data_IF_786961892369
#
_entry.id   IF_786961892369
#
_cell.length_a   1.000
_cell.length_b   1.000
_cell.length_c   1.000
_cell.angle_alpha   90.00
_cell.angle_beta   90.00
_cell.angle_gamma   90.00
#
_symmetry.space_group_name_H-M   'P 1'
#
loop_
_entity.id
_entity.type
_entity.pdbx_description
1 polymer ?
#
# COMPACT_ATOMS: atom_id res chain seq x y z
N UNK A 1 17.59 -5.64 -12.58
CA UNK A 1 16.29 -5.45 -13.44
C UNK A 1 16.10 -4.38 -13.18
N UNK A 2 15.21 -3.66 -14.27
CA UNK A 2 15.37 -1.89 -14.80
C UNK A 2 14.44 -1.54 -13.52
N UNK A 3 14.20 -0.47 -13.28
CA UNK A 3 12.80 0.25 -12.37
C UNK A 3 11.64 -0.21 -13.70
N UNK A 4 11.61 0.41 -15.11
CA UNK A 4 10.84 -0.03 -15.68
C UNK A 4 10.29 -1.19 -16.31
N UNK A 5 11.21 -1.86 -16.42
CA UNK A 5 11.18 -3.61 -16.11
C UNK A 5 10.08 -4.00 -15.01
N UNK A 6 11.07 -3.54 -13.67
CA UNK A 6 9.84 -4.16 -12.93
C UNK A 6 8.49 -3.53 -13.00
N UNK A 7 8.21 -2.10 -13.01
CA UNK A 7 7.19 -1.91 -13.14
C UNK A 7 5.44 -2.77 -14.15
N UNK A 8 6.92 -2.96 -15.40
CA UNK A 8 5.89 -3.88 -16.48
C UNK A 8 5.82 -5.58 -16.39
N UNK A 9 6.78 -5.73 -15.65
CA UNK A 9 6.70 -7.05 -15.14
C UNK A 9 5.62 -7.04 -13.74
N UNK A 10 5.51 -6.54 -12.99
CA UNK A 10 4.25 -6.16 -12.05
C UNK A 10 3.36 -6.35 -12.92
N UNK A 11 3.01 -5.39 -13.35
CA UNK A 11 1.85 -5.01 -14.36
C UNK A 11 0.91 -6.34 -14.91
N UNK A 12 2.35 -7.15 -15.23
CA UNK A 12 1.49 -8.47 -16.29
C UNK A 12 1.14 -9.16 -15.42
N UNK A 13 1.92 -9.31 -13.81
CA UNK A 13 1.63 -10.36 -13.16
C UNK A 13 -0.04 -10.27 -12.84
N UNK A 14 -0.30 -8.75 -12.72
CA UNK A 14 -1.92 -8.47 -11.96
C UNK A 14 -2.50 -8.51 -13.18
N UNK A 15 -2.56 -8.14 -14.35
CA UNK A 15 -3.22 -8.66 -15.37
C UNK A 15 -3.42 -10.22 -15.57
N UNK A 16 -2.16 -10.95 -15.45
CA UNK A 16 -2.66 -12.48 -15.45
C UNK A 16 -3.05 -13.19 -14.15
N UNK A 17 -3.51 -12.81 -13.21
CA UNK A 17 -3.46 -13.61 -12.40
C UNK A 17 -4.96 -13.43 -12.00
N UNK A 18 -5.60 -14.72 -11.33
CA UNK A 18 -6.73 -14.77 -11.20
C UNK A 18 -7.39 -13.76 -10.19
N UNK A 19 -8.95 -13.60 -10.34
CA UNK A 19 -9.38 -13.29 -9.08
C UNK A 19 -9.39 -13.46 -8.04
N UNK A 20 -9.08 -14.87 -7.42
CA UNK A 20 -9.00 -15.35 -5.98
C UNK A 20 -7.24 -14.42 -5.76
N UNK A 21 -6.35 -14.87 -6.68
CA UNK A 21 -5.03 -14.75 -6.65
C UNK A 21 -4.93 -12.99 -6.56
N UNK A 22 -5.77 -12.30 -6.94
CA UNK A 22 -5.66 -10.88 -7.18
C UNK A 22 -6.22 -9.94 -5.84
N UNK A 23 -7.43 -10.95 -5.04
CA UNK A 23 -8.07 -10.60 -4.11
C UNK A 23 -7.07 -10.95 -2.51
N UNK A 24 -6.27 -12.12 -3.27
CA UNK A 24 -5.61 -12.46 -1.88
C UNK A 24 -4.68 -11.60 -1.60
N UNK A 25 -3.80 -11.35 -2.84
CA UNK A 25 -2.56 -10.60 -3.23
C UNK A 25 -3.00 -9.24 -2.42
N UNK A 26 -4.09 -8.32 -2.82
CA UNK A 26 -4.37 -7.01 -2.75
C UNK A 26 -4.49 -6.76 -0.92
N UNK A 27 -5.04 -8.14 -0.63
CA UNK A 27 -5.27 -8.36 1.25
C UNK A 27 -4.08 -8.34 2.04
N UNK A 28 -2.87 -9.14 1.08
CA UNK A 28 -2.03 -9.49 2.44
C UNK A 28 -0.75 -8.16 1.99
N UNK A 29 -0.92 -7.07 0.49
CA UNK A 29 0.34 -6.13 1.00
C UNK A 29 -0.91 -5.04 1.38
N UNK A 30 -2.21 -4.55 1.41
CA UNK A 30 -2.51 -3.67 2.25
C UNK A 30 -2.01 -3.53 3.12
N UNK A 31 -2.42 -5.54 4.34
CA UNK A 31 -2.39 -5.39 5.48
C UNK A 31 -0.67 -5.26 5.69
N UNK A 32 0.08 -5.19 4.66
CA UNK A 32 2.02 -5.30 5.22
C UNK A 32 1.74 -3.50 5.39
N UNK A 33 1.24 -2.86 4.01
CA UNK A 33 2.05 -1.83 4.41
C UNK A 33 0.93 -0.42 5.12
N UNK A 34 0.07 -1.20 6.04
CA UNK A 34 -0.63 -0.73 7.21
C UNK A 34 -0.06 -1.40 8.50
N UNK A 35 0.60 -1.88 8.51
CA UNK A 35 1.47 -1.79 9.68
C UNK A 35 1.73 -0.93 10.51
N UNK A 36 1.97 -1.49 12.19
CA UNK A 36 2.45 -0.07 13.29
C UNK A 36 3.56 0.74 12.98
N UNK A 37 4.54 -0.06 12.46
CA UNK A 37 6.02 0.36 12.09
C UNK A 37 5.68 1.42 10.60
N UNK A 38 4.80 1.20 10.10
CA UNK A 38 4.94 2.28 8.82
C UNK A 38 4.78 3.11 9.04
N UNK A 39 3.87 3.78 10.55
CA UNK A 39 3.47 5.45 10.79
C UNK A 39 4.60 5.79 12.35
N UNK A 40 5.39 4.81 12.89
CA UNK A 40 6.07 5.08 14.05
C UNK A 40 6.82 6.38 13.89
N UNK A 41 7.14 6.83 12.71
CA UNK A 41 8.05 7.91 13.16
C UNK A 41 7.60 9.43 12.53
N UNK A 42 5.82 8.80 12.72
CA UNK A 42 5.06 10.29 12.25
C UNK A 42 5.59 11.11 13.81
N UNK A 43 5.36 12.22 13.50
CA UNK A 43 4.63 13.07 14.61
C UNK A 43 3.51 13.71 14.95
N UNK A 44 2.78 12.65 16.23
CA UNK A 44 1.41 13.22 17.13
C UNK A 44 0.77 14.50 16.58
N UNK A 45 1.04 15.40 16.21
CA UNK A 45 0.84 16.48 16.27
C UNK A 45 -0.04 16.65 14.55
N UNK A 46 0.36 15.75 13.83
CA UNK A 46 0.32 15.79 12.20
C UNK A 46 -1.00 14.99 12.10
N UNK A 47 -2.06 14.62 12.89
CA UNK A 47 -3.12 14.09 12.49
C UNK A 47 -3.90 14.69 14.01
N UNK A 48 -4.96 15.08 13.56
CA UNK A 48 -6.03 15.07 15.06
C UNK A 48 -6.41 13.57 15.69
N UNK A 49 -6.52 13.44 16.94
CA UNK A 49 -7.27 12.55 17.34
C UNK A 49 -7.81 12.10 16.83
N UNK A 50 -8.77 11.74 16.49
CA UNK A 50 -9.92 11.60 15.55
C UNK A 50 -9.35 11.03 13.81
N UNK A 51 -8.24 11.49 13.38
CA UNK A 51 -7.84 10.97 12.48
C UNK A 51 -6.94 10.04 12.63
N UNK A 52 -6.43 10.04 13.94
CA UNK A 52 -5.38 8.82 14.47
C UNK A 52 -6.04 7.56 14.64
N UNK A 53 -7.44 8.04 15.53
CA UNK A 53 -8.70 6.89 15.55
C UNK A 53 -9.27 6.27 14.90
N UNK A 54 -9.72 6.83 13.46
CA UNK A 54 -9.75 6.77 11.94
C UNK A 54 -8.99 5.64 11.70
N UNK A 55 -7.10 5.99 11.25
CA UNK A 55 -6.88 5.40 11.29
C UNK A 55 -6.44 3.85 11.73
N UNK A 56 -6.24 4.03 12.68
CA UNK A 56 -5.90 2.56 13.23
C UNK A 56 -7.77 1.65 13.24
N UNK A 57 -8.85 2.14 13.39
CA UNK A 57 -9.73 1.23 13.04
C UNK A 57 -9.70 0.94 11.61
N UNK A 58 -9.00 1.58 10.47
CA UNK A 58 -8.98 1.31 9.29
C UNK A 58 -8.05 0.16 9.20
N UNK A 59 -7.14 -0.15 9.88
CA UNK A 59 -6.15 -0.85 9.96
C UNK A 59 -6.22 -1.81 10.61
N UNK A 60 -7.34 -1.92 11.79
CA UNK A 60 -7.96 -3.05 12.51
C UNK A 60 -9.09 -4.06 11.61
N UNK A 61 -9.65 -2.74 10.42
CA UNK A 61 -10.59 -3.66 9.88
C UNK A 61 -10.65 -4.13 8.50
N UNK A 62 -9.44 -3.85 7.88
CA UNK A 62 -8.64 -3.89 7.19
C UNK A 62 -9.28 -5.12 6.07
N UNK A 63 -9.62 -6.23 6.14
CA UNK A 63 -9.72 -7.39 5.17
C UNK A 63 -10.97 -7.73 5.60
N UNK A 64 -11.82 -6.80 6.44
CA UNK A 64 -13.76 -7.35 6.65
C UNK A 64 -14.68 -6.00 6.64
N UNK A 65 -13.87 -4.67 6.47
CA UNK A 65 -14.68 -3.58 6.32
C UNK A 65 -14.97 -3.10 4.58
N UNK A 66 -16.33 -2.66 4.46
CA UNK A 66 -16.76 -2.75 3.20
C UNK A 66 -16.14 -1.33 2.88
N UNK A 67 -16.49 -0.92 1.30
CA UNK A 67 -15.91 0.35 0.69
C UNK A 67 -16.63 1.37 1.22
N UNK A 68 -17.49 1.60 1.38
CA UNK A 68 -18.22 2.53 2.02
C UNK A 68 -17.89 2.85 3.24
N UNK A 69 -17.63 1.71 4.15
CA UNK A 69 -17.09 2.15 5.78
C UNK A 69 -16.11 2.24 4.99
N UNK A 70 -14.77 1.89 4.63
CA UNK A 70 -13.63 2.35 4.78
C UNK A 70 -13.68 3.56 3.82
N UNK A 71 -13.99 3.71 2.74
CA UNK A 71 -14.52 5.61 2.01
C UNK A 71 -14.87 6.38 3.41
N UNK A 72 -15.24 6.00 4.27
CA UNK A 72 -15.51 7.10 5.61
C UNK A 72 -14.51 7.44 6.09
N UNK A 73 -13.59 6.16 6.85
CA UNK A 73 -12.59 6.39 7.47
C UNK A 73 -11.28 7.47 6.85
N UNK A 74 -11.10 6.76 5.46
CA UNK A 74 -10.41 7.78 4.54
C UNK A 74 -11.06 9.55 4.65
N UNK A 75 -12.00 9.62 4.46
CA UNK A 75 -12.74 11.01 4.79
C UNK A 75 -11.86 11.40 5.89
N UNK A 76 -12.21 10.55 7.14
CA UNK A 76 -11.99 11.22 8.19
C UNK A 76 -10.37 11.50 8.73
N UNK A 77 -9.48 10.34 7.85
CA UNK A 77 -8.38 10.84 8.11
C UNK A 77 -7.77 12.20 7.34
N UNK A 78 -8.50 12.31 6.18
CA UNK A 78 -7.96 13.19 5.05
C UNK A 78 -8.10 14.70 6.12
N UNK A 79 -9.59 14.81 6.66
CA UNK A 79 -10.04 16.12 7.43
C UNK A 79 -9.20 16.44 8.74
N UNK A 80 -8.77 15.26 8.77
CA UNK A 80 -7.84 15.63 10.13
C UNK A 80 -6.58 15.48 10.27
N UNK A 81 -6.04 15.54 9.04
CA UNK A 81 -4.59 16.82 8.77
C UNK A 81 -4.42 17.81 9.33
N UNK A 82 -3.69 17.98 10.19
CA UNK A 82 -3.14 19.40 10.94
C UNK A 82 -2.09 20.07 10.27
N UNK A 83 -1.76 19.52 9.72
CA UNK A 83 -0.11 20.03 8.71
C UNK A 83 -0.67 20.56 7.09
N UNK A 84 -0.38 22.04 6.85
CA UNK A 84 -0.02 22.28 5.42
C UNK A 84 0.32 21.73 4.46
N UNK A 85 1.97 21.58 4.54
CA UNK A 85 2.69 20.95 4.14
C UNK A 85 3.63 19.93 4.79
N UNK A 86 4.43 19.12 4.04
CA UNK A 86 5.35 17.81 4.59
C UNK A 86 4.79 16.87 6.38
N UNK A 87 3.51 16.77 5.70
CA UNK A 87 2.72 15.77 6.32
C UNK A 87 3.68 13.94 6.40
N UNK A 88 3.89 13.43 7.39
CA UNK A 88 4.56 11.79 7.79
C UNK A 88 4.66 11.21 6.38
N UNK A 89 5.76 10.86 5.82
CA UNK A 89 5.58 10.13 4.29
C UNK A 89 4.93 8.49 4.99
N UNK A 90 5.15 8.15 6.06
CA UNK A 90 4.24 6.92 6.47
C UNK A 90 2.35 7.31 6.59
N UNK A 91 2.67 8.08 6.97
CA UNK A 91 1.23 8.96 6.97
C UNK A 91 0.22 9.09 5.18
N UNK A 92 1.49 9.43 5.05
CA UNK A 92 0.90 9.85 3.03
C UNK A 92 1.38 8.20 2.19
N UNK A 93 1.55 7.74 2.58
CA UNK A 93 1.65 6.22 2.45
C UNK A 93 0.55 5.13 2.30
N UNK A 94 0.40 5.10 3.68
CA UNK A 94 -0.94 4.45 4.02
C UNK A 94 -1.81 4.81 3.59
N UNK A 95 -2.40 6.14 3.91
CA UNK A 95 -3.79 7.36 3.34
C UNK A 95 -3.71 6.47 1.69
N UNK A 96 -2.56 6.77 0.75
CA UNK A 96 -2.57 6.42 -0.35
C UNK A 96 -2.73 4.85 -0.56
N UNK A 97 -2.04 3.93 0.30
CA UNK A 97 -2.64 2.59 -0.03
C UNK A 97 -3.93 2.46 0.58
N UNK A 98 -4.92 3.10 1.58
CA UNK A 98 -6.09 2.72 1.72
C UNK A 98 -6.92 3.17 0.82
N UNK A 99 -6.59 4.37 -0.39
CA UNK A 99 -7.01 4.93 -1.25
C UNK A 99 -7.41 4.13 -2.49
N UNK A 100 -6.41 3.04 -2.61
CA UNK A 100 -6.28 2.07 -4.12
C UNK A 100 -6.72 0.67 -3.75
N UNK A 101 -7.14 0.67 -1.79
CA UNK A 101 -7.29 -0.99 -1.77
C UNK A 101 -8.82 -0.45 -1.38
N UNK A 102 -9.71 0.86 -1.12
CA UNK A 102 -10.78 1.05 -1.47
C UNK A 102 -11.28 1.52 -2.70
N UNK A 103 -10.74 1.81 -3.63
CA UNK A 103 -11.15 2.06 -5.48
C UNK A 103 -11.18 0.85 -5.94
N UNK A 104 -10.09 -0.32 -5.30
CA UNK A 104 -10.27 -1.85 -5.74
C UNK A 104 -11.43 -2.22 -4.71
N UNK A 105 -12.12 -2.20 -3.72
CA UNK A 105 -12.98 -2.97 -3.47
C UNK A 105 -14.51 -2.45 -3.93
N UNK A 106 -14.33 -1.24 -4.44
CA UNK A 106 -15.93 -0.77 -5.32
C UNK A 106 -16.07 -0.83 -6.64
N UNK A 107 -14.70 -1.32 -7.17
CA UNK A 107 -14.73 -1.91 -8.74
C UNK A 107 -13.89 -2.73 -8.92
N UNK A 108 -13.29 -3.29 -8.61
CA UNK A 108 -12.83 -4.72 -9.02
C UNK A 108 -11.24 -4.03 -9.78
N UNK A 109 -10.68 -2.94 -9.92
CA UNK A 109 -10.05 -2.33 -10.66
C UNK A 109 -8.93 -2.81 -10.76
N UNK A 110 -8.22 -3.57 -11.64
CA UNK A 110 -6.85 -4.87 -11.25
C UNK A 110 -5.64 -3.38 -11.24
N UNK A 111 -5.72 -2.37 -12.03
CA UNK A 111 -4.78 -1.17 -12.31
C UNK A 111 -4.94 -0.43 -10.10
N UNK A 112 -5.58 -0.47 -9.52
CA UNK A 112 -5.24 -0.28 -8.33
C UNK A 112 -4.54 -1.56 -7.10
N UNK A 113 -4.86 -2.45 -7.52
CA UNK A 113 -3.69 -3.58 -7.57
C UNK A 113 -2.13 -3.73 -7.62
N UNK A 114 -2.00 -3.30 -9.18
CA UNK A 114 -0.82 -2.38 -9.46
C UNK A 114 -0.13 -1.24 -8.78
N UNK A 115 -0.87 -0.57 -8.69
CA UNK A 115 -0.64 0.62 -7.60
C UNK A 115 -0.34 0.39 -6.21
N UNK A 116 -0.90 -0.67 -5.23
CA UNK A 116 -0.50 -1.46 -4.17
C UNK A 116 0.95 -2.36 -4.74
N UNK A 117 1.03 -2.85 -5.50
CA UNK A 117 2.31 -3.31 -5.54
C UNK A 117 3.58 -2.46 -5.82
N UNK A 118 3.38 -1.46 -6.53
CA UNK A 118 4.54 -0.36 -6.72
C UNK A 118 4.81 0.19 -5.15
N UNK A 119 3.77 0.57 -4.39
CA UNK A 119 3.85 0.76 -3.51
C UNK A 119 4.72 0.01 -2.30
N UNK A 120 3.91 -0.90 -2.21
CA UNK A 120 4.97 -1.89 -1.54
C UNK A 120 6.32 -2.14 -1.72
N UNK A 121 6.64 -1.88 -3.22
CA UNK A 121 8.32 -1.95 -3.80
C UNK A 121 9.10 -0.75 -3.04
N UNK A 122 8.38 0.51 -2.90
CA UNK A 122 8.64 1.43 -3.03
C UNK A 122 8.99 1.57 -1.35
N UNK A 123 8.05 0.79 -0.54
CA UNK A 123 8.36 0.91 1.05
C UNK A 123 9.69 -0.03 1.28
N UNK A 124 10.02 -0.84 0.74
CA UNK A 124 10.87 -1.69 0.56
C UNK A 124 12.56 -0.77 0.19
N UNK A 125 12.50 -0.09 -1.15
CA UNK A 125 13.23 0.85 -1.56
C UNK A 125 13.71 1.82 -1.00
N UNK A 126 13.11 2.55 0.28
CA UNK A 126 12.81 3.53 0.63
C UNK A 126 14.01 2.79 2.40
N UNK A 127 14.15 1.78 2.65
CA UNK A 127 14.69 1.03 3.91
C UNK A 127 15.55 0.79 2.97
N UNK A 128 16.32 0.30 2.27
CA UNK A 128 17.31 -0.24 1.52
C UNK A 128 18.44 0.92 0.48
N UNK A 129 17.51 1.85 -0.09
CA UNK A 129 17.97 2.53 -1.32
C UNK A 129 18.31 1.88 -2.37
N UNK A 130 17.40 1.27 -3.06
CA UNK A 130 17.77 0.47 -4.73
C UNK A 130 18.44 0.78 -5.51
N UNK A 131 19.51 -0.02 -6.14
CA UNK A 131 20.03 0.93 -7.52
C UNK A 131 18.44 1.21 -8.22
N UNK A 132 18.03 2.00 -9.20
CA UNK A 132 17.46 2.47 -10.35
C UNK A 132 17.86 1.31 -11.86
N UNK A 133 19.01 0.97 -11.77
CA UNK A 133 19.67 0.35 -12.62
C UNK A 133 19.41 -1.08 -12.33
N UNK A 134 19.57 -1.62 -11.40
CA UNK A 134 18.98 -2.80 -10.89
C UNK A 134 18.16 -3.12 -9.46
N UNK A 135 16.90 -3.13 -9.65
CA UNK A 135 16.20 -2.82 -8.73
C UNK A 135 16.38 -4.34 -7.75
N UNK A 136 16.64 -5.34 -8.36
CA UNK A 136 16.40 -6.34 -7.61
C UNK A 136 17.88 -6.92 -6.88
N UNK A 137 19.08 -6.23 -6.77
CA UNK A 137 20.53 -6.68 -6.56
C UNK A 137 20.43 -6.79 -4.85
N UNK A 138 19.09 -6.19 -4.42
CA UNK A 138 19.70 -6.33 -3.04
C UNK A 138 18.52 -7.74 -2.33
N UNK A 139 19.17 -8.38 -1.04
CA UNK A 139 18.10 -9.58 -1.38
C UNK A 139 16.98 -9.03 -0.51
N UNK A 140 16.14 -7.99 0.10
CA UNK A 140 15.22 -7.72 0.72
C UNK A 140 14.35 -7.09 -0.82
N UNK A 141 14.63 -6.42 -1.84
CA UNK A 141 14.31 -5.74 -3.04
C UNK A 141 13.42 -7.00 -4.21
N UNK A 142 14.80 -8.02 -3.74
CA UNK A 142 14.50 -9.22 -4.56
C UNK A 142 13.35 -10.34 -3.69
N UNK A 143 13.31 -10.01 -2.02
CA UNK A 143 12.32 -11.08 -2.08
C UNK A 143 10.58 -10.33 -1.78
N UNK A 144 10.86 -9.35 -1.92
CA UNK A 144 9.58 -8.36 -1.92
C UNK A 144 8.83 -8.92 -3.31
N UNK A 145 9.79 -8.76 -4.44
CA UNK A 145 9.59 -8.67 -5.72
C UNK A 145 8.56 -10.74 -5.94
N UNK A 146 9.48 -11.12 -5.37
CA UNK A 146 9.15 -12.68 -4.96
C UNK A 146 7.77 -12.91 -4.59
N UNK A 147 8.02 -12.22 -3.49
CA UNK A 147 6.38 -12.41 -2.77
C UNK A 147 5.11 -11.95 -3.63
N UNK A 148 5.63 -10.93 -4.38
CA UNK A 148 4.18 -10.52 -5.04
C UNK A 148 3.96 -10.83 -6.02
N UNK A 149 5.16 -11.95 -7.06
CA UNK A 149 4.99 -12.48 -7.63
C UNK A 149 4.36 -14.11 -7.39
N UNK A 150 4.82 -14.68 -6.31
CA UNK A 150 4.22 -15.81 -5.52
C UNK A 150 3.07 -15.67 -4.84
N UNK A 151 2.17 -14.90 -4.33
CA UNK A 151 0.67 -14.40 -4.46
C UNK A 151 -0.13 -14.30 -5.50
N UNK A 152 0.67 -13.31 -6.77
CA UNK A 152 -0.13 -13.27 -8.19
C UNK A 152 -0.04 -14.57 -8.64
N UNK A 153 -0.04 -15.62 -8.71
CA UNK A 153 0.59 -16.68 -9.38
C UNK A 153 -0.20 -17.83 -8.91
N UNK A 154 -0.39 -18.02 -7.26
CA UNK A 154 -0.57 -19.05 -6.89
C UNK A 154 -2.24 -19.79 -7.05
#
# INVERSE_FOLDING_TARGET
MKYPELETAILNLVIAASDESAAAFGAATITRLLREEAVEDAVPDELSEDAWAALAAARASILTVDAGELGALIERIDAGILVDDDLDRGIVAALTALMHWNSYLQGGRRGELYELAIRSIEDVDFQVSADLDDMLATPEMAAEYDRIRGLLTS
#
